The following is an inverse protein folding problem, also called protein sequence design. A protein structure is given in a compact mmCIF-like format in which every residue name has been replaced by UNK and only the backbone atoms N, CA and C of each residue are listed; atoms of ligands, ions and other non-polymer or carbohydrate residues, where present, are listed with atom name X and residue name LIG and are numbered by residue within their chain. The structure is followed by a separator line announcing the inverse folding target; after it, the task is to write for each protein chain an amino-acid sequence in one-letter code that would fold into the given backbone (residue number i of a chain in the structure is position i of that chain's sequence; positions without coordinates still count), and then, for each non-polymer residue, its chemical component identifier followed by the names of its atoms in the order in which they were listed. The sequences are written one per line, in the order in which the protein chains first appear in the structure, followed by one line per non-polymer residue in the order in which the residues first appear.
data_IF_731395787873
#
_entry.id   IF_731395787873
#
_cell.length_a   1.000
_cell.length_b   1.000
_cell.length_c   1.000
_cell.angle_alpha   90.00
_cell.angle_beta   90.00
_cell.angle_gamma   90.00
#
_symmetry.space_group_name_H-M   'P 1'
#
loop_
_entity.id
_entity.type
_entity.pdbx_description
1 polymer ?
#
# COMPACT_ATOMS: atom_id res chain seq x y z
N UNK A 1 -44.57 27.06 -43.75
CA UNK A 1 -43.52 26.96 -43.63
C UNK A 1 -43.28 25.79 -41.94
N UNK A 2 -43.18 24.45 -42.34
CA UNK A 2 -43.01 23.48 -41.73
C UNK A 2 -41.98 23.73 -40.38
N UNK A 3 -41.86 23.78 -39.21
CA UNK A 3 -40.75 23.93 -38.23
C UNK A 3 -40.90 22.88 -37.94
N UNK A 4 -39.56 21.99 -38.20
CA UNK A 4 -39.30 20.57 -37.89
C UNK A 4 -38.72 20.70 -36.15
N UNK A 5 -39.22 19.18 -35.76
CA UNK A 5 -39.49 19.36 -34.85
C UNK A 5 -37.76 19.45 -34.19
N UNK A 6 -37.51 19.80 -33.15
CA UNK A 6 -36.25 19.98 -32.59
C UNK A 6 -36.37 18.81 -31.50
N UNK A 7 -34.89 17.62 -32.70
CA UNK A 7 -35.26 16.37 -32.42
C UNK A 7 -34.72 15.87 -30.32
N UNK A 8 -35.80 15.56 -30.03
CA UNK A 8 -35.40 15.59 -28.31
C UNK A 8 -34.52 14.80 -28.11
N UNK A 9 -34.14 13.60 -29.07
CA UNK A 9 -32.73 12.65 -28.97
C UNK A 9 -31.74 13.15 -28.61
N UNK A 10 -31.30 14.95 -28.95
CA UNK A 10 -30.22 14.86 -28.62
C UNK A 10 -30.10 15.66 -26.91
N UNK A 11 -31.29 15.75 -26.51
CA UNK A 11 -31.13 15.74 -25.00
C UNK A 11 -31.05 15.22 -24.55
N UNK A 12 -31.16 13.99 -24.73
CA UNK A 12 -30.66 12.70 -23.91
C UNK A 12 -29.14 12.65 -23.42
N UNK A 13 -28.95 12.69 -24.83
CA UNK A 13 -27.28 12.72 -24.82
C UNK A 13 -26.51 13.48 -24.37
N UNK A 14 -27.39 14.71 -24.32
CA UNK A 14 -26.36 16.13 -23.79
C UNK A 14 -26.36 15.72 -21.80
N UNK A 15 -28.14 15.64 -21.48
CA UNK A 15 -28.03 14.94 -20.19
C UNK A 15 -26.99 14.24 -19.46
N UNK A 16 -27.04 12.95 -20.00
CA UNK A 16 -25.92 11.82 -19.93
C UNK A 16 -24.29 12.34 -20.03
N UNK A 17 -24.17 13.25 -21.24
CA UNK A 17 -22.88 13.35 -21.11
C UNK A 17 -22.19 14.96 -20.27
N UNK A 18 -23.17 15.64 -20.23
CA UNK A 18 -22.99 16.18 -18.50
C UNK A 18 -23.26 15.88 -17.40
N UNK A 19 -23.44 14.81 -17.31
CA UNK A 19 -23.80 14.15 -15.95
C UNK A 19 -22.54 12.98 -15.43
N UNK A 20 -21.86 12.93 -16.74
CA UNK A 20 -20.75 11.87 -16.53
C UNK A 20 -19.93 13.14 -16.71
N UNK A 21 -19.50 14.05 -17.40
CA UNK A 21 -18.25 14.76 -16.93
C UNK A 21 -18.67 15.59 -15.21
N UNK A 22 -19.76 15.56 -15.05
CA UNK A 22 -19.77 16.37 -13.43
C UNK A 22 -19.75 15.21 -12.80
N UNK A 23 -20.21 14.00 -12.89
CA UNK A 23 -19.48 12.31 -12.45
C UNK A 23 -18.18 12.44 -12.10
N UNK A 24 -17.25 12.60 -12.87
CA UNK A 24 -16.36 12.30 -13.29
C UNK A 24 -15.60 13.40 -12.10
N UNK A 25 -15.79 14.09 -12.83
CA UNK A 25 -14.61 15.71 -11.87
C UNK A 25 -15.05 15.48 -10.44
N UNK A 26 -16.45 15.20 -9.83
CA UNK A 26 -16.99 15.15 -8.35
C UNK A 26 -16.17 13.37 -7.90
N UNK A 27 -16.22 12.65 -8.66
CA UNK A 27 -15.47 11.48 -8.25
C UNK A 27 -13.95 11.38 -8.00
N UNK A 28 -13.29 12.31 -9.13
CA UNK A 28 -11.91 12.14 -8.94
C UNK A 28 -11.27 13.09 -7.96
N UNK A 29 -12.26 13.92 -7.34
CA UNK A 29 -11.91 14.92 -6.51
C UNK A 29 -11.90 14.32 -5.52
N UNK A 30 -13.22 13.79 -5.08
CA UNK A 30 -13.62 12.75 -3.97
C UNK A 30 -11.97 11.62 -4.02
N UNK A 31 -11.78 11.15 -4.67
CA UNK A 31 -11.00 9.85 -4.75
C UNK A 31 -9.67 10.51 -4.40
N UNK A 32 -9.00 12.07 -5.11
CA UNK A 32 -7.82 12.26 -4.61
C UNK A 32 -7.70 12.89 -3.19
N UNK A 33 -8.68 13.60 -2.52
CA UNK A 33 -9.26 13.61 -1.14
C UNK A 33 -9.03 12.70 -0.12
N UNK A 34 -9.66 11.35 -0.55
CA UNK A 34 -9.39 10.28 0.32
C UNK A 34 -8.15 9.66 1.15
N UNK A 35 -7.44 9.92 0.54
CA UNK A 35 -5.69 9.78 0.93
C UNK A 35 -6.29 8.31 1.07
N UNK A 36 -6.44 7.59 -0.14
CA UNK A 36 -6.39 5.88 -0.08
C UNK A 36 -5.32 5.10 0.09
N UNK A 37 -4.39 5.75 0.49
CA UNK A 37 -3.04 5.35 0.89
C UNK A 37 -2.99 5.14 2.68
N UNK A 38 -4.00 5.60 3.28
CA UNK A 38 -4.33 5.30 5.11
C UNK A 38 -5.50 4.75 5.61
N UNK A 39 -5.59 3.67 6.28
CA UNK A 39 -6.66 3.02 6.84
C UNK A 39 -6.32 3.50 8.52
N UNK A 40 -7.16 4.07 8.91
CA UNK A 40 -7.69 4.36 10.21
C UNK A 40 -6.23 5.09 10.86
N UNK A 41 -5.78 6.17 10.20
CA UNK A 41 -4.85 7.21 9.98
C UNK A 41 -3.37 6.46 9.74
N UNK A 42 -3.42 5.05 9.96
CA UNK A 42 -2.10 4.82 9.47
C UNK A 42 -1.75 4.40 8.14
N UNK A 43 -0.68 4.02 6.90
CA UNK A 43 -0.47 3.29 5.75
C UNK A 43 -0.75 2.15 5.52
N UNK A 44 -1.73 1.70 4.65
CA UNK A 44 -2.09 0.58 4.49
C UNK A 44 -0.81 -0.73 3.68
N UNK A 45 -0.41 -2.22 4.17
CA UNK A 45 0.49 -2.56 3.49
C UNK A 45 0.92 -2.75 2.43
N UNK A 46 -0.64 -2.57 1.35
CA UNK A 46 -0.41 -2.31 -0.09
C UNK A 46 0.34 -0.78 -0.50
N UNK A 47 0.38 -0.27 0.57
CA UNK A 47 1.30 1.50 0.40
C UNK A 47 2.23 1.55 0.92
N UNK A 48 2.77 0.40 1.70
CA UNK A 48 4.41 0.42 2.30
C UNK A 48 5.03 -0.68 1.57
N UNK A 49 4.33 -1.35 0.49
CA UNK A 49 5.11 -2.27 -0.36
C UNK A 49 5.30 -1.03 -1.68
N UNK A 50 4.41 -0.39 -1.83
CA UNK A 50 4.64 0.63 -3.03
C UNK A 50 5.49 2.01 -2.81
N UNK A 51 5.75 2.39 -1.61
CA UNK A 51 6.90 3.22 -0.65
C UNK A 51 8.40 2.35 -0.68
N UNK A 52 8.27 1.32 -0.85
CA UNK A 52 9.38 0.48 -0.85
C UNK A 52 9.75 0.36 -1.84
N UNK A 53 8.85 0.38 -2.54
CA UNK A 53 9.12 0.15 -3.84
C UNK A 53 10.08 1.51 -4.89
N UNK A 54 9.55 2.22 -4.40
CA UNK A 54 9.85 3.78 -4.91
C UNK A 54 11.67 4.58 -4.52
N UNK A 55 11.37 4.19 -3.45
CA UNK A 55 12.58 4.30 -2.13
C UNK A 55 13.88 3.47 -2.68
N UNK A 56 13.41 1.96 -3.26
CA UNK A 56 14.50 1.02 -3.88
C UNK A 56 14.84 1.90 -5.27
N UNK A 57 14.00 2.34 -5.73
CA UNK A 57 14.22 2.78 -7.29
C UNK A 57 14.88 3.95 -7.06
N UNK A 58 15.10 5.24 -5.85
CA UNK A 58 15.78 6.09 -6.06
C UNK A 58 17.16 5.84 -4.91
N UNK A 59 17.78 4.43 -4.60
CA UNK A 59 18.71 4.38 -3.87
C UNK A 59 20.14 4.27 -4.53
N UNK A 60 21.03 4.40 -4.65
CA UNK A 60 22.26 4.40 -5.56
C UNK A 60 22.23 3.13 -5.62
N UNK A 61 22.94 2.57 -6.77
CA UNK A 61 23.08 1.31 -7.42
C UNK A 61 24.08 0.59 -6.25
N UNK A 62 24.86 0.88 -5.24
CA UNK A 62 25.59 -0.12 -4.53
C UNK A 62 24.20 -0.55 -3.03
N UNK A 63 23.63 1.02 -2.85
CA UNK A 63 22.41 0.62 -1.76
C UNK A 63 21.43 -0.76 -2.46
N UNK A 64 21.03 -0.36 -3.85
CA UNK A 64 20.13 -1.26 -4.61
C UNK A 64 20.85 -2.74 -4.17
N UNK A 65 21.95 -2.72 -4.37
CA UNK A 65 22.64 -4.51 -4.41
C UNK A 65 22.63 -4.92 -3.04
N UNK A 66 22.93 -3.94 -2.15
CA UNK A 66 22.98 -4.50 -0.53
C UNK A 66 21.53 -4.75 -0.36
N UNK A 67 20.40 -3.72 -1.08
CA UNK A 67 19.31 -4.04 -0.28
C UNK A 67 18.63 -5.61 -1.39
N UNK A 68 19.21 -6.07 -2.40
CA UNK A 68 18.86 -6.89 -3.43
C UNK A 68 19.34 -8.45 -2.29
N UNK A 69 20.97 -7.91 -1.74
CA UNK A 69 21.47 -9.22 -1.55
C UNK A 69 20.38 -9.57 -0.19
N UNK A 70 20.37 -8.48 0.70
CA UNK A 70 19.59 -8.46 1.49
C UNK A 70 17.86 -8.64 1.56
N UNK A 71 17.14 -9.08 0.69
CA UNK A 71 15.91 -9.86 0.26
C UNK A 71 16.25 -11.02 -0.11
N UNK A 72 17.32 -11.52 -0.84
CA UNK A 72 17.98 -13.14 -1.45
C UNK A 72 17.69 -13.71 0.26
N UNK A 73 19.12 -12.98 1.03
CA UNK A 73 19.29 -13.83 2.14
C UNK A 73 17.82 -13.97 2.93
N UNK A 74 17.08 -13.01 3.27
CA UNK A 74 15.56 -13.36 3.78
C UNK A 74 14.49 -14.39 3.10
N UNK A 75 14.55 -14.31 2.03
CA UNK A 75 13.79 -15.17 1.36
C UNK A 75 14.33 -16.78 1.72
N UNK A 76 16.03 -16.86 1.08
CA UNK A 76 16.40 -18.28 1.95
C UNK A 76 16.18 -18.56 3.44
N UNK A 77 16.42 -17.81 4.11
CA UNK A 77 16.00 -17.68 5.18
C UNK A 77 14.60 -18.82 5.75
N UNK A 78 13.30 -17.90 4.78
CA UNK A 78 11.99 -18.07 4.89
C UNK A 78 12.01 -19.69 4.52
N UNK A 79 12.76 -19.89 3.30
CA UNK A 79 12.56 -21.32 2.51
C UNK A 79 13.06 -22.07 3.26
N UNK A 80 14.33 -22.19 3.71
CA UNK A 80 14.85 -23.25 4.44
C UNK A 80 14.15 -23.43 5.89
N UNK A 81 13.46 -22.63 6.95
CA UNK A 81 11.82 -22.41 7.67
C UNK A 81 10.97 -23.15 7.54
N UNK A 82 10.18 -22.91 6.34
CA UNK A 82 9.03 -23.51 5.95
C UNK A 82 9.58 -24.81 5.51
N UNK A 83 11.02 -24.81 4.71
CA UNK A 83 11.44 -26.84 4.56
C UNK A 83 11.92 -27.30 5.95
N UNK A 84 11.59 -26.76 7.33
CA UNK A 84 12.37 -27.55 8.31
C UNK A 84 11.41 -28.59 8.86
N UNK A 85 11.55 -30.02 9.24
CA UNK A 85 11.00 -31.21 9.45
C UNK A 85 10.71 -31.23 11.16
N UNK A 86 11.62 -30.74 11.73
CA UNK A 86 11.37 -30.68 13.33
C UNK A 86 11.68 -29.30 14.25
N UNK A 87 11.50 -29.12 15.11
CA UNK A 87 11.86 -28.03 15.91
C UNK A 87 13.00 -27.47 16.05
N UNK A 88 13.82 -28.78 16.69
CA UNK A 88 15.57 -28.68 16.69
C UNK A 88 15.97 -28.41 15.31
N UNK A 89 15.44 -28.75 14.03
CA UNK A 89 16.26 -28.30 12.76
C UNK A 89 15.70 -26.68 12.64
N UNK A 90 14.18 -26.56 12.69
CA UNK A 90 13.58 -25.17 12.76
C UNK A 90 14.88 -24.12 13.51
N UNK A 91 14.82 -24.26 14.63
CA UNK A 91 15.79 -23.73 15.66
C UNK A 91 17.23 -23.58 15.14
N UNK A 92 18.05 -24.79 14.98
CA UNK A 92 19.30 -24.82 14.27
C UNK A 92 19.43 -24.10 12.61
N UNK A 93 18.48 -23.53 11.71
CA UNK A 93 17.89 -22.80 10.75
C UNK A 93 17.99 -21.23 11.12
N UNK A 94 17.10 -21.23 11.83
CA UNK A 94 16.50 -19.68 12.61
C UNK A 94 18.18 -19.34 13.36
N UNK A 95 18.88 -19.82 13.98
CA UNK A 95 20.39 -19.57 14.54
C UNK A 95 21.36 -19.17 13.52
N UNK A 96 21.47 -20.57 12.71
CA UNK A 96 22.28 -19.98 11.53
C UNK A 96 22.25 -18.89 10.51
N UNK A 97 20.74 -18.69 10.58
CA UNK A 97 20.51 -17.58 9.27
C UNK A 97 20.48 -16.49 9.67
N UNK A 98 20.34 -16.32 11.22
CA UNK A 98 20.21 -14.88 12.14
C UNK A 98 21.69 -14.78 12.31
N UNK A 99 22.67 -15.25 12.49
CA UNK A 99 24.12 -15.35 12.23
C UNK A 99 24.56 -15.95 11.76
N UNK A 100 24.89 -15.71 10.30
CA UNK A 100 25.66 -16.79 9.46
C UNK A 100 27.17 -16.85 9.66
N UNK A 101 27.74 -18.05 9.84
CA UNK A 101 29.27 -18.14 9.43
C UNK A 101 30.43 -17.53 8.99
N UNK A 102 29.95 -17.01 7.68
CA UNK A 102 30.72 -15.72 6.81
C UNK A 102 30.79 -14.54 7.60
N UNK A 103 29.47 -14.40 8.11
CA UNK A 103 29.34 -12.68 8.95
C UNK A 103 30.23 -12.81 10.12
N UNK A 104 30.54 -13.95 10.87
CA UNK A 104 31.05 -14.01 11.98
C UNK A 104 32.66 -13.50 11.73
N UNK A 105 33.27 -13.81 10.85
CA UNK A 105 34.67 -13.36 10.21
C UNK A 105 34.87 -11.83 10.43
N UNK A 106 33.74 -10.94 10.05
CA UNK A 106 33.18 -9.49 10.47
C UNK A 106 32.11 -9.06 11.37
N UNK A 107 32.23 -9.61 12.58
CA UNK A 107 31.33 -9.46 13.45
C UNK A 107 30.73 -7.42 13.46
N UNK A 108 31.80 -7.12 13.98
CA UNK A 108 31.73 -5.74 14.02
C UNK A 108 30.91 -5.17 12.77
N UNK A 109 30.93 -5.25 11.55
CA UNK A 109 30.52 -4.83 10.32
C UNK A 109 29.08 -5.03 10.74
N UNK A 110 28.78 -6.48 10.33
CA UNK A 110 27.83 -7.01 10.75
C UNK A 110 26.99 -6.04 11.82
N UNK A 111 27.54 -5.78 12.88
CA UNK A 111 26.13 -5.08 14.05
C UNK A 111 26.18 -3.79 13.58
N UNK A 112 27.32 -3.00 13.16
CA UNK A 112 26.75 -1.77 12.66
C UNK A 112 26.20 -1.72 11.16
N UNK A 113 26.10 -2.77 10.30
CA UNK A 113 25.37 -2.76 9.50
C UNK A 113 23.93 -3.05 9.57
N UNK A 114 23.70 -3.59 11.11
CA UNK A 114 21.95 -4.18 11.66
C UNK A 114 21.18 -3.03 12.47
N UNK A 115 22.78 -2.36 12.56
CA UNK A 115 22.18 -1.00 13.75
C UNK A 115 21.61 -0.17 12.55
N UNK A 116 22.49 0.47 11.33
CA UNK A 116 22.41 1.49 10.05
C UNK A 116 20.97 1.06 9.81
N UNK A 117 20.45 -0.59 9.50
CA UNK A 117 19.09 -0.90 8.77
C UNK A 117 17.97 -0.62 9.83
N UNK A 118 18.22 -0.71 10.83
CA UNK A 118 17.48 -0.59 12.14
C UNK A 118 16.86 0.95 12.73
N UNK A 119 18.09 1.72 12.15
CA UNK A 119 18.10 3.46 12.50
C UNK A 119 17.02 3.82 11.97
N UNK A 120 15.94 3.77 11.17
CA UNK A 120 14.29 3.90 11.06
C UNK A 120 13.14 3.31 12.19
N UNK A 121 13.74 2.65 12.74
CA UNK A 121 12.64 2.07 13.58
C UNK A 121 12.25 2.69 15.10
N UNK A 122 11.78 2.56 15.96
CA UNK A 122 10.70 3.62 16.88
C UNK A 122 12.01 3.52 18.53
N UNK A 123 12.09 4.02 18.93
CA UNK A 123 13.44 4.30 20.07
C UNK A 123 13.27 2.85 20.86
N UNK A 124 11.80 2.30 21.21
CA UNK A 124 11.76 0.98 21.77
C UNK A 124 12.18 -0.16 21.58
N UNK A 125 12.35 0.27 19.92
CA UNK A 125 12.52 -1.07 19.03
C UNK A 125 13.64 -1.12 18.41
N UNK A 126 14.38 0.35 18.81
CA UNK A 126 15.91 0.40 18.22
C UNK A 126 16.50 -0.32 19.34
N UNK A 127 16.52 0.37 21.24
CA UNK A 127 17.13 -0.09 22.26
C UNK A 127 17.01 -2.00 22.12
N UNK A 128 16.10 -2.56 21.69
CA UNK A 128 15.88 -4.24 21.93
C UNK A 128 17.20 -4.76 20.75
N UNK A 129 17.18 -3.75 19.61
CA UNK A 129 18.33 -4.34 18.71
C UNK A 129 19.84 -3.96 19.23
N UNK A 130 20.11 -2.82 19.98
CA UNK A 130 20.87 -2.70 20.70
C UNK A 130 21.57 -3.12 21.30
N UNK A 131 20.13 -3.93 22.47
CA UNK A 131 20.75 -5.14 23.67
C UNK A 131 20.99 -6.48 23.07
N UNK A 132 20.15 -6.71 21.96
CA UNK A 132 20.43 -7.80 21.20
C UNK A 132 22.42 -7.82 20.72
N UNK A 133 22.57 -6.81 20.33
CA UNK A 133 23.74 -6.64 19.34
C UNK A 133 24.75 -5.94 20.89
N UNK A 134 24.50 -6.00 22.03
CA UNK A 134 25.61 -6.13 22.75
C UNK A 134 26.68 -7.08 22.81
N UNK A 135 25.89 -8.40 22.55
CA UNK A 135 27.55 -9.22 22.60
C UNK A 135 28.73 -8.75 21.89
N UNK A 136 29.67 -9.44 22.34
CA UNK A 136 31.10 -9.11 21.98
C UNK A 136 31.77 -9.79 20.76
N UNK A 137 31.18 -10.83 20.56
CA UNK A 137 31.47 -11.80 19.27
C UNK A 137 30.40 -12.51 18.84
N UNK A 138 30.83 -13.24 18.03
CA UNK A 138 29.59 -13.90 17.34
C UNK A 138 28.71 -15.06 17.77
N UNK A 139 30.35 -16.00 18.78
CA UNK A 139 29.59 -17.11 19.33
C UNK A 139 28.55 -16.63 20.25
N UNK A 140 29.25 -15.49 21.04
CA UNK A 140 28.10 -14.97 22.38
C UNK A 140 26.93 -14.65 21.33
N UNK A 141 26.84 -13.93 20.29
CA UNK A 141 25.39 -13.45 19.76
C UNK A 141 24.75 -14.82 19.71
N UNK A 142 24.98 -15.82 19.17
CA UNK A 142 24.40 -17.44 18.68
C UNK A 142 23.76 -17.53 20.33
N UNK A 143 24.51 -17.71 21.38
CA UNK A 143 24.47 -18.11 22.38
C UNK A 143 22.70 -17.42 22.84
N UNK A 144 23.04 -15.91 22.65
CA UNK A 144 21.78 -15.02 23.02
C UNK A 144 20.66 -15.49 22.47
N UNK A 145 20.86 -15.77 20.62
CA UNK A 145 20.17 -16.28 20.14
C UNK A 145 19.56 -17.34 20.41
N UNK A 146 19.65 -18.36 21.07
CA UNK A 146 19.43 -20.03 21.52
C UNK A 146 18.33 -19.53 22.96
N UNK A 147 18.67 -18.81 23.88
CA UNK A 147 18.51 -18.26 24.76
C UNK A 147 16.97 -17.60 24.31
N UNK A 148 17.10 -16.40 23.42
CA UNK A 148 16.17 -16.06 23.14
C UNK A 148 15.09 -16.62 21.97
N UNK A 149 15.21 -17.99 21.21
CA UNK A 149 14.32 -18.42 20.75
C UNK A 149 13.88 -19.62 21.61
N UNK A 150 14.23 -19.58 22.91
CA UNK A 150 14.33 -20.93 24.09
C UNK A 150 13.34 -20.13 24.97
N UNK A 151 13.24 -18.56 25.08
CA UNK A 151 12.34 -18.20 26.16
C UNK A 151 10.97 -17.57 25.08
N UNK A 152 11.04 -17.44 23.89
CA UNK A 152 10.11 -17.06 23.13
C UNK A 152 9.29 -17.77 22.38
N UNK A 153 9.79 -19.05 22.64
CA UNK A 153 9.05 -20.14 21.47
C UNK A 153 8.87 -21.31 22.23
N UNK A 154 9.46 -21.84 23.61
CA UNK A 154 9.67 -22.88 24.16
C UNK A 154 7.76 -23.86 23.94
N UNK A 155 7.73 -24.73 23.65
CA UNK A 155 6.33 -25.37 23.88
C UNK A 155 5.55 -25.49 22.56
N UNK A 156 5.98 -24.37 21.67
CA UNK A 156 5.46 -24.52 20.44
C UNK A 156 5.59 -25.11 19.64
N UNK A 157 4.51 -26.04 18.51
CA UNK A 157 4.45 -27.00 17.97
C UNK A 157 5.43 -26.21 16.69
N UNK A 158 6.11 -27.08 15.73
CA UNK A 158 6.53 -26.82 14.38
C UNK A 158 5.80 -26.11 13.54
N UNK A 159 4.40 -26.46 13.06
CA UNK A 159 3.47 -25.43 12.36
C UNK A 159 3.22 -23.65 13.60
N UNK A 160 2.96 -24.28 14.86
CA UNK A 160 2.93 -22.56 15.57
C UNK A 160 4.30 -21.80 15.22
N UNK A 161 5.36 -22.80 15.39
CA UNK A 161 6.94 -21.74 14.99
C UNK A 161 6.58 -21.36 13.49
N UNK A 162 6.48 -22.26 12.80
CA UNK A 162 6.16 -21.10 11.10
C UNK A 162 5.64 -20.47 10.84
N UNK A 163 4.40 -20.41 11.68
CA UNK A 163 2.95 -19.47 11.58
C UNK A 163 3.90 -18.13 12.51
N UNK A 164 4.59 -18.26 13.06
CA UNK A 164 5.07 -17.04 14.24
C UNK A 164 5.88 -16.22 13.94
N UNK A 165 6.90 -17.06 13.32
CA UNK A 165 8.17 -16.33 12.75
C UNK A 165 7.90 -15.65 11.50
N UNK A 166 6.51 -16.03 10.64
CA UNK A 166 6.31 -15.54 9.59
C UNK A 166 5.51 -14.21 9.89
N UNK A 167 4.69 -14.31 10.69
CA UNK A 167 4.01 -12.91 11.09
C UNK A 167 4.60 -12.34 12.19
N UNK A 168 6.15 -12.30 12.71
CA UNK A 168 6.64 -11.60 12.96
C UNK A 168 7.38 -10.73 11.70
N UNK A 169 7.84 -11.47 10.59
CA UNK A 169 8.76 -10.96 9.72
C UNK A 169 7.66 -9.71 9.08
N UNK A 170 6.48 -10.10 9.15
CA UNK A 170 5.54 -9.52 8.22
C UNK A 170 5.57 -8.09 9.14
N UNK A 171 4.86 -8.55 10.66
CA UNK A 171 4.77 -7.08 11.26
C UNK A 171 6.45 -6.31 11.34
N UNK A 172 7.21 -7.03 11.27
CA UNK A 172 8.73 -6.22 11.40
C UNK A 172 8.71 -5.08 10.10
N UNK A 173 8.37 -5.57 9.46
CA UNK A 173 7.93 -5.00 7.40
C UNK A 173 7.11 -3.55 7.98
N UNK A 174 5.98 -3.86 8.17
CA UNK A 174 5.11 -3.10 8.27
C UNK A 174 5.31 -2.17 9.62
N UNK A 175 6.06 -2.61 10.55
CA UNK A 175 6.68 -1.24 11.38
C UNK A 175 7.49 -0.19 11.40
N UNK A 176 8.60 -1.11 10.13
CA UNK A 176 9.78 -0.04 9.92
C UNK A 176 8.90 0.66 8.38
N UNK A 177 8.01 -0.05 8.12
CA UNK A 177 7.17 0.64 6.58
C UNK A 177 6.67 1.92 7.32
N UNK A 178 6.07 2.16 8.64
CA UNK A 178 5.11 2.79 9.09
C UNK A 178 5.92 3.76 9.89
N UNK A 179 7.34 3.20 10.60
CA UNK A 179 8.17 4.38 11.27
C UNK A 179 8.46 5.69 9.89
N UNK A 180 9.04 5.05 8.49
CA UNK A 180 9.56 6.12 7.34
C UNK A 180 8.73 6.85 7.33
N UNK A 181 6.66 6.22 6.94
CA UNK A 181 5.84 7.19 6.63
C UNK A 181 6.21 8.13 7.68
N UNK A 182 6.26 7.97 8.99
CA UNK A 182 5.79 8.78 10.00
C UNK A 182 7.01 9.68 10.06
N UNK A 183 8.31 9.67 9.72
CA UNK A 183 9.08 10.43 9.53
C UNK A 183 8.95 11.94 8.42
N UNK A 184 7.77 11.60 8.02
CA UNK A 184 7.46 12.57 6.80
C UNK A 184 6.11 12.73 6.67
N UNK A 185 5.30 12.26 7.57
CA UNK A 185 4.00 12.33 7.75
C UNK A 185 3.65 13.11 9.10
N UNK A 186 2.81 14.54 8.60
CA UNK A 186 2.18 15.17 9.80
C UNK A 186 0.79 14.71 10.07
N UNK A 187 0.15 13.92 11.44
CA UNK A 187 -0.75 13.40 11.51
C UNK A 187 -2.14 14.13 11.34
N UNK A 188 -1.60 15.43 12.47
CA UNK A 188 -2.36 16.86 12.77
C UNK A 188 -2.72 17.69 12.06
N UNK A 189 -1.94 18.06 10.92
CA UNK A 189 -2.11 18.35 9.71
C UNK A 189 -2.57 17.40 8.46
N UNK A 190 -2.54 16.39 8.55
CA UNK A 190 -2.95 15.39 7.62
C UNK A 190 -1.46 15.39 6.47
N UNK A 191 -0.61 15.76 5.98
CA UNK A 191 -0.21 16.72 5.20
C UNK A 191 1.42 16.02 5.22
N UNK A 192 1.95 16.29 4.53
CA UNK A 192 3.37 15.50 4.12
C UNK A 192 4.42 16.63 4.79
N UNK A 193 5.04 16.48 5.48
CA UNK A 193 6.16 17.51 6.05
C UNK A 193 7.13 17.93 4.39
N UNK A 194 7.69 19.19 4.68
CA UNK A 194 8.62 18.88 3.59
C UNK A 194 10.19 18.24 3.48
N UNK A 195 10.45 17.60 2.99
CA UNK A 195 11.51 16.49 2.43
C UNK A 195 12.09 16.66 1.51
N UNK A 196 13.48 17.35 1.59
CA UNK A 196 13.93 17.01 0.46
C UNK A 196 14.92 15.81 0.35
N UNK A 197 15.01 15.22 0.66
CA UNK A 197 16.01 13.82 1.03
C UNK A 197 15.04 12.65 0.06
N UNK A 198 16.12 12.29 -0.94
CA UNK A 198 15.16 10.55 -1.70
C UNK A 198 14.43 10.18 -1.59
N UNK A 199 14.11 9.47 -0.03
CA UNK A 199 13.27 9.16 0.63
C UNK A 199 12.13 10.02 0.39
N UNK A 200 11.95 11.14 1.35
CA UNK A 200 10.86 11.52 1.78
C UNK A 200 10.36 12.05 0.24
N UNK A 201 11.03 12.11 -1.00
CA UNK A 201 10.32 12.16 -2.43
C UNK A 201 9.88 11.14 -2.72
N UNK A 202 10.49 9.64 -2.57
CA UNK A 202 9.94 8.85 -3.32
C UNK A 202 8.65 8.27 -2.41
N UNK A 203 8.18 8.42 -1.01
CA UNK A 203 7.12 8.14 -0.13
C UNK A 203 6.01 9.17 -1.07
N UNK A 204 6.30 10.62 -0.81
CA UNK A 204 5.08 11.84 -1.58
C UNK A 204 4.88 11.50 -3.00
N UNK A 205 5.87 10.53 -4.20
CA UNK A 205 5.33 10.06 -5.28
C UNK A 205 4.65 8.82 -5.31
N UNK A 206 5.18 7.87 -4.30
CA UNK A 206 4.53 6.91 -4.11
C UNK A 206 2.82 7.12 -3.92
N UNK A 207 2.73 8.43 -2.55
CA UNK A 207 1.33 8.79 -2.37
C UNK A 207 0.43 9.59 -3.55
N UNK A 208 1.30 10.07 -3.85
CA UNK A 208 0.55 10.91 -5.67
C UNK A 208 0.00 9.95 -6.28
N UNK A 209 0.85 8.68 -6.56
CA UNK A 209 0.16 7.33 -7.57
C UNK A 209 -1.17 7.03 -7.17
N UNK A 210 -1.10 6.71 -5.69
CA UNK A 210 -1.64 6.24 -5.05
C UNK A 210 -3.44 6.91 -5.32
N UNK A 211 -3.23 8.08 -5.01
CA UNK A 211 -3.93 9.02 -5.17
C UNK A 211 -4.54 9.40 -6.35
N UNK A 212 -3.87 9.46 -7.41
CA UNK A 212 -4.18 9.79 -8.78
C UNK A 212 -5.31 8.40 -9.17
N UNK A 213 -4.36 7.13 -9.13
CA UNK A 213 -5.25 5.57 -9.22
C UNK A 213 -7.01 5.74 -8.35
N UNK A 214 -7.23 6.19 -7.44
CA UNK A 214 -7.89 6.29 -6.73
C UNK A 214 -9.04 7.74 -7.38
N UNK A 215 -8.33 8.94 -7.90
CA UNK A 215 -9.10 9.50 -8.63
C UNK A 215 -9.68 9.30 -9.79
N UNK A 216 -9.18 8.20 -10.48
CA UNK A 216 -9.15 7.45 -11.88
C UNK A 216 -10.32 6.48 -11.53
N UNK A 217 -10.63 5.57 -10.56
CA UNK A 217 -11.58 5.18 -10.32
C UNK A 217 -12.85 5.72 -10.06
N UNK A 218 -12.82 6.75 -8.53
CA UNK A 218 -13.64 6.82 -8.60
C UNK A 218 -14.34 8.15 -9.41
N UNK A 219 -13.36 8.80 -10.72
CA UNK A 219 -13.73 9.28 -11.71
C UNK A 219 -14.76 8.52 -12.33
N UNK A 220 -14.22 7.63 -12.88
CA UNK A 220 -15.40 6.62 -13.38
C UNK A 220 -16.13 6.07 -13.13
N UNK A 221 -16.70 5.54 -11.74
CA UNK A 221 -17.74 5.06 -11.04
C UNK A 221 -18.38 6.88 -10.53
N UNK A 222 -17.98 7.61 -10.45
CA UNK A 222 -19.13 9.12 -11.07
C UNK A 222 -19.64 9.52 -12.09
N UNK A 223 -18.66 8.96 -13.29
CA UNK A 223 -19.09 9.42 -14.40
C UNK A 223 -20.71 8.45 -14.78
N UNK A 224 -19.84 7.01 -14.41
CA UNK A 224 -21.31 6.01 -14.50
C UNK A 224 -22.49 6.68 -13.80
N UNK A 225 -22.54 6.79 -12.33
CA UNK A 225 -23.56 7.00 -11.63
C UNK A 225 -24.43 7.95 -12.80
N UNK A 226 -23.96 9.54 -12.46
CA UNK A 226 -24.42 10.73 -12.76
C UNK A 226 -24.73 10.80 -14.16
N UNK A 227 -23.94 10.26 -15.08
CA UNK A 227 -24.41 10.11 -16.33
C UNK A 227 -25.44 8.50 -16.66
N UNK A 228 -25.37 8.18 -16.25
CA UNK A 228 -26.63 6.85 -16.28
C UNK A 228 -27.92 7.16 -15.50
N UNK A 229 -27.79 8.99 -14.16
CA UNK A 229 -29.05 9.61 -13.97
C UNK A 229 -29.53 10.43 -14.89
N UNK A 230 -28.48 11.44 -15.29
CA UNK A 230 -28.69 11.86 -16.22
C UNK A 230 -29.24 11.55 -17.92
N UNK A 231 -29.09 9.90 -18.16
CA UNK A 231 -29.74 9.39 -19.00
C UNK A 231 -31.43 9.52 -18.94
N UNK A 232 -31.60 8.97 -17.87
CA UNK A 232 -32.67 8.11 -17.47
C UNK A 232 -33.33 9.87 -16.81
N UNK A 233 -32.82 11.01 -16.78
CA UNK A 233 -33.85 11.79 -16.48
C UNK A 233 -34.23 12.89 -17.97
N UNK A 234 -33.45 13.09 -18.80
CA UNK A 234 -33.25 13.11 -20.37
C UNK A 234 -34.30 12.55 -20.84
N UNK A 235 -34.57 10.81 -20.59
CA UNK A 235 -35.60 10.12 -21.04
C UNK A 235 -36.72 10.34 -20.95
N UNK A 236 -37.33 10.65 -19.40
CA UNK A 236 -38.54 10.94 -19.02
C UNK A 236 -38.97 12.37 -19.65
N UNK A 237 -38.23 13.02 -20.20
CA UNK A 237 -39.08 14.09 -21.04
C UNK A 237 -39.82 14.12 -21.94
N UNK A 238 -38.77 13.13 -22.72
CA UNK A 238 -39.34 12.53 -23.89
C UNK A 238 -41.05 11.50 -23.99
N UNK A 239 -41.63 11.67 -23.16
CA UNK A 239 -43.03 10.44 -23.10
C UNK A 239 -44.20 11.18 -22.77
N UNK A 240 -44.05 12.82 -23.18
CA UNK A 240 -44.92 13.77 -22.94
C UNK A 240 -45.77 13.34 -24.49
N UNK A 241 -46.87 12.92 -24.25
CA UNK A 241 -47.98 12.53 -25.72
C UNK A 241 -47.80 13.82 -26.94
N UNK A 242 -47.73 13.20 -27.82
CA UNK A 242 -48.29 14.06 -28.57
C UNK A 242 -49.80 14.62 -28.58
N UNK A 243 -50.26 15.64 -28.64
CA UNK A 243 -51.35 16.36 -28.54
C UNK A 243 -52.23 15.06 -29.54
N UNK A 244 -52.94 14.70 -29.09
CA UNK A 244 -54.01 14.03 -30.26
C UNK A 244 -54.71 14.64 -31.10
N UNK A 245 -54.53 14.85 -32.54
CA UNK A 245 -54.99 15.65 -33.64
C UNK A 245 -56.12 15.51 -33.47
N UNK A 246 -57.06 16.78 -33.24
CA UNK A 246 -58.43 16.63 -33.99
C UNK A 246 -58.91 16.35 -35.04
N UNK A 247 -59.65 15.08 -35.09
CA UNK A 247 -60.88 14.91 -36.46
C UNK A 247 -61.17 15.84 -36.97
N UNK A 248 -61.19 16.87 -37.36
CA UNK A 248 -62.04 17.84 -38.53
C UNK A 248 -62.93 16.93 -39.23
N UNK A 249 -64.28 17.21 -38.48
CA UNK A 249 -65.63 16.48 -39.30
C UNK A 249 -65.86 17.73 -40.20
N UNK A 250 -65.52 16.94 -41.51
CA UNK A 250 -66.50 17.38 -42.68
C UNK A 250 -67.41 17.94 -42.82
N UNK A 251 -68.49 18.58 -42.01
CA UNK A 251 -70.17 18.81 -42.69
C UNK A 251 -70.40 19.35 -43.88
N UNK A 252 -70.39 18.29 -45.21
CA UNK A 252 -70.91 19.06 -46.50
C UNK A 252 -72.74 18.83 -46.29
N UNK A 253 -72.74 20.18 -46.52
CA UNK A 253 -73.92 20.95 -47.62
C UNK A 253 -74.43 22.23 -48.11
#
# INVERSE_FOLDING_TARGET
MSVDGVNNSNNVGLYAASGAVLGAGAGATAGYLSKPFLKDGLPTDTFIKKMSENIRATMPAEQKELAATMENIQKAKQERLSAAKSVDEFKKIYIETSCPLDMAKNFEEFKQFTLLVNEGLPEADKEAVKMAYSALNAEEFRTLLEEDFDARYSGKSLDELKNTIKHESDDYGRKLGTAQFNQIWDSRKKTFVNSEDGVGKAIKSAAKGFQRKYAMIYGAIGAAILGGIGYLCGGIGTNKEAPETAQKTDIQA
#
